data_IF_342723548406
#
_entry.id   IF_342723548406
#
_cell.length_a   1.000
_cell.length_b   1.000
_cell.length_c   1.000
_cell.angle_alpha   90.00
_cell.angle_beta   90.00
_cell.angle_gamma   90.00
#
_symmetry.space_group_name_H-M   'P 1'
#
loop_
_entity.id
_entity.type
_entity.pdbx_description
1 polymer ?
#
# COMPACT_ATOMS: atom_id res chain seq x y z
N UNK A 1 6.11 18.71 -10.12
CA UNK A 1 6.44 17.94 -9.00
C UNK A 1 6.10 18.78 -7.95
N UNK A 2 6.47 20.35 -7.74
CA UNK A 2 5.47 21.35 -6.65
C UNK A 2 4.36 21.40 -6.60
N UNK A 3 3.22 21.55 -7.45
CA UNK A 3 2.01 21.00 -7.14
C UNK A 3 1.53 19.99 -6.57
N UNK A 4 2.31 18.72 -6.48
CA UNK A 4 1.75 17.23 -6.08
C UNK A 4 2.44 17.48 -4.89
N UNK A 5 3.43 17.96 -4.39
CA UNK A 5 4.05 18.28 -3.05
C UNK A 5 2.79 19.20 -2.02
N UNK A 6 2.20 20.31 -2.98
CA UNK A 6 1.58 21.11 -1.82
C UNK A 6 -0.13 20.58 -1.66
N UNK A 7 -0.34 19.84 -2.98
CA UNK A 7 -1.49 18.91 -2.77
C UNK A 7 -1.70 17.90 -1.58
N UNK A 8 -0.67 17.15 -1.26
CA UNK A 8 -0.17 16.20 -0.28
C UNK A 8 0.38 16.81 0.84
N UNK A 9 0.82 18.01 1.05
CA UNK A 9 0.49 18.55 2.46
C UNK A 9 -0.46 19.03 2.90
N UNK A 10 -1.10 19.81 1.56
CA UNK A 10 -2.65 20.56 2.51
C UNK A 10 -3.65 19.45 2.60
N UNK A 11 -3.03 18.36 2.19
CA UNK A 11 -4.39 16.83 2.33
C UNK A 11 -3.89 16.02 3.88
N UNK A 12 -2.46 16.02 3.89
CA UNK A 12 -1.79 15.99 5.36
C UNK A 12 -2.65 16.67 6.57
N UNK A 13 -2.05 17.69 5.71
CA UNK A 13 -2.61 19.37 6.93
C UNK A 13 -4.20 19.24 7.31
N UNK A 14 -4.91 18.86 6.33
CA UNK A 14 -6.53 18.45 6.20
C UNK A 14 -6.57 17.13 7.21
N UNK A 15 -6.46 16.14 7.17
CA UNK A 15 -6.23 15.18 7.22
C UNK A 15 -6.10 15.11 9.32
N UNK A 16 -4.73 16.14 9.10
CA UNK A 16 -3.94 16.02 10.66
C UNK A 16 -5.14 17.07 11.73
N UNK A 17 -5.68 17.61 10.79
CA UNK A 17 -6.71 18.97 11.62
C UNK A 17 -8.04 17.91 11.73
N UNK A 18 -8.39 16.93 10.95
CA UNK A 18 -9.64 16.39 11.04
C UNK A 18 -9.34 15.01 12.04
N UNK A 19 -7.62 15.21 12.27
CA UNK A 19 -7.34 13.62 13.92
C UNK A 19 -7.20 14.58 14.94
N UNK A 20 -7.48 16.04 15.04
CA UNK A 20 -7.43 16.31 16.06
C UNK A 20 -8.98 16.90 16.70
N UNK A 21 -10.28 17.19 15.25
CA UNK A 21 -11.49 18.03 15.69
C UNK A 21 -12.63 16.52 16.01
N UNK A 22 -12.43 15.68 15.56
CA UNK A 22 -13.43 13.94 15.42
C UNK A 22 -12.83 13.18 15.55
N UNK A 23 -12.60 12.76 17.20
CA UNK A 23 -11.86 11.48 17.77
C UNK A 23 -12.79 10.09 17.26
N UNK A 24 -13.94 9.81 17.59
CA UNK A 24 -15.10 8.75 17.38
C UNK A 24 -14.92 8.68 15.88
N UNK A 25 -14.61 9.50 14.85
CA UNK A 25 -14.76 9.35 13.26
C UNK A 25 -13.47 8.46 12.87
N UNK A 26 -12.32 9.12 13.91
CA UNK A 26 -10.88 8.57 13.25
C UNK A 26 -10.88 6.90 13.20
N UNK A 27 -11.56 6.40 13.51
CA UNK A 27 -11.01 4.58 13.52
C UNK A 27 -11.41 4.14 12.45
N UNK A 28 -13.07 4.68 11.74
CA UNK A 28 -13.21 4.66 10.50
C UNK A 28 -12.40 5.29 9.11
N UNK A 29 -12.27 6.51 9.22
CA UNK A 29 -11.04 6.83 8.63
C UNK A 29 -10.13 6.39 8.45
N UNK A 30 -9.54 6.19 9.96
CA UNK A 30 -8.12 4.65 9.51
C UNK A 30 -8.38 3.40 9.05
N UNK A 31 -9.56 2.89 9.01
CA UNK A 31 -10.08 1.87 8.61
C UNK A 31 -10.50 2.10 6.94
N UNK A 32 -10.76 3.10 6.84
CA UNK A 32 -11.00 3.65 5.23
C UNK A 32 -9.25 3.35 4.55
N UNK A 33 -8.74 4.42 4.95
CA UNK A 33 -7.26 4.27 4.56
C UNK A 33 -6.17 3.60 4.66
N UNK A 34 -6.48 1.85 5.48
CA UNK A 34 -5.90 1.13 5.78
C UNK A 34 -6.76 0.32 4.24
N UNK A 35 -7.70 0.41 4.08
CA UNK A 35 -8.37 -0.69 3.02
C UNK A 35 -7.83 -0.37 1.52
N UNK A 36 -7.95 1.17 1.14
CA UNK A 36 -6.95 2.29 0.32
C UNK A 36 -5.54 0.98 -0.26
N UNK A 37 -5.13 1.18 0.98
CA UNK A 37 -4.28 0.44 0.71
C UNK A 37 -3.27 -0.10 0.68
N UNK A 38 -4.40 -1.26 0.90
CA UNK A 38 -4.42 -2.83 0.79
C UNK A 38 -5.03 -3.48 -1.12
N UNK A 39 -6.05 -2.27 -1.34
CA UNK A 39 -6.41 -2.27 -2.43
C UNK A 39 -4.84 -1.63 -3.85
N UNK A 40 -4.45 -0.93 -3.50
CA UNK A 40 -3.47 -0.42 -3.93
C UNK A 40 -2.41 -1.33 -3.67
N UNK A 41 -1.86 -1.78 -2.60
CA UNK A 41 -1.06 -3.00 -2.93
C UNK A 41 -1.20 -4.15 -3.71
N UNK A 42 -2.38 -4.76 -3.68
CA UNK A 42 -2.89 -6.22 -4.21
C UNK A 42 -2.74 -6.11 -6.09
N UNK A 43 -3.61 -4.55 -6.42
CA UNK A 43 -3.44 -4.03 -7.68
C UNK A 43 -2.13 -3.80 -7.74
N UNK A 44 -1.53 -3.46 -7.51
CA UNK A 44 0.44 -3.39 -7.83
C UNK A 44 0.60 -4.99 -7.98
N UNK A 45 0.37 -5.89 -6.85
CA UNK A 45 0.95 -7.50 -6.84
C UNK A 45 0.46 -7.80 -8.07
N UNK A 46 -0.96 -8.07 -8.50
CA UNK A 46 -1.80 -8.41 -9.37
C UNK A 46 -0.87 -7.88 -10.80
N UNK A 47 -0.63 -6.80 -10.94
CA UNK A 47 -0.07 -6.37 -12.48
C UNK A 47 1.09 -6.75 -12.59
N UNK A 48 2.12 -6.46 -11.60
CA UNK A 48 3.42 -7.37 -11.69
C UNK A 48 3.58 -8.39 -12.53
N UNK A 49 2.94 -9.85 -12.43
CA UNK A 49 3.25 -10.99 -13.16
C UNK A 49 2.96 -10.95 -14.17
N UNK A 50 2.29 -9.94 -14.59
CA UNK A 50 1.92 -9.77 -16.35
C UNK A 50 2.98 -9.09 -16.85
N UNK A 51 3.40 -7.94 -16.48
CA UNK A 51 4.63 -7.04 -16.52
C UNK A 51 5.67 -7.96 -16.97
N UNK A 52 6.37 -9.23 -15.90
CA UNK A 52 7.51 -9.88 -16.17
C UNK A 52 6.85 -10.85 -17.60
N UNK A 53 5.49 -11.35 -17.78
CA UNK A 53 5.72 -12.03 -18.69
C UNK A 53 6.22 -11.37 -20.73
N UNK A 54 5.72 -10.49 -20.17
CA UNK A 54 5.56 -9.61 -21.50
C UNK A 54 7.27 -9.01 -21.28
N UNK A 55 8.20 -8.78 -20.50
CA UNK A 55 9.58 -8.82 -20.24
C UNK A 55 10.41 -10.45 -20.41
N UNK A 56 10.07 -11.20 -20.49
CA UNK A 56 10.17 -12.50 -20.87
C UNK A 56 10.03 -13.00 -21.86
N UNK A 57 9.22 -12.40 -22.60
CA UNK A 57 9.27 -12.31 -24.40
C UNK A 57 10.21 -11.13 -24.83
N UNK A 58 10.37 -10.19 -24.32
CA UNK A 58 10.86 -9.64 -24.97
C UNK A 58 12.74 -9.72 -25.32
N UNK A 59 13.11 -9.26 -26.14
CA UNK A 59 14.99 -9.50 -26.58
C UNK A 59 15.83 -9.07 -25.34
N UNK A 60 16.89 -9.57 -25.05
CA UNK A 60 17.45 -9.10 -24.30
C UNK A 60 18.32 -7.73 -24.54
N UNK A 61 18.54 -6.35 -23.86
CA UNK A 61 18.90 -5.02 -24.24
C UNK A 61 18.22 -4.35 -25.27
N UNK A 62 17.06 -5.15 -25.59
CA UNK A 62 15.84 -4.22 -26.43
C UNK A 62 15.63 -3.11 -25.77
N UNK A 63 15.05 -1.82 -26.28
CA UNK A 63 14.64 -0.57 -25.78
C UNK A 63 13.37 -0.81 -25.20
N UNK A 64 12.65 -2.29 -25.71
CA UNK A 64 11.20 -2.41 -24.80
C UNK A 64 11.79 -3.06 -23.36
N UNK A 65 13.02 -4.13 -23.28
CA UNK A 65 13.32 -4.65 -22.09
C UNK A 65 13.71 -3.54 -21.26
N UNK A 66 14.47 -2.32 -21.57
CA UNK A 66 14.80 -1.48 -20.49
C UNK A 66 13.81 -0.52 -20.37
N UNK A 67 12.29 -0.14 -20.71
CA UNK A 67 11.44 0.26 -20.72
C UNK A 67 10.68 -0.44 -19.64
N UNK A 68 10.70 -1.68 -20.01
CA UNK A 68 9.72 -2.21 -18.52
C UNK A 68 10.70 -2.84 -17.46
N UNK A 69 12.18 -2.64 -16.98
CA UNK A 69 12.64 -2.17 -16.11
C UNK A 69 12.36 -1.16 -15.37
N UNK A 70 12.32 -0.19 -16.20
CA UNK A 70 12.20 1.59 -15.43
C UNK A 70 10.37 1.36 -14.93
N UNK A 71 9.08 0.28 -15.33
CA UNK A 71 8.21 -0.12 -15.11
C UNK A 71 8.14 -0.71 -13.80
N UNK A 72 8.68 -1.52 -13.86
CA UNK A 72 8.52 -2.84 -12.70
C UNK A 72 9.20 -2.31 -11.74
N UNK A 73 9.97 -1.25 -11.80
CA UNK A 73 10.86 -0.75 -10.40
C UNK A 73 10.32 0.42 -9.93
N UNK A 74 9.57 0.86 -10.77
CA UNK A 74 8.29 2.51 -10.59
C UNK A 74 7.42 1.79 -9.72
N UNK A 75 6.95 0.99 -10.29
CA UNK A 75 5.78 0.00 -9.41
C UNK A 75 6.18 -0.79 -8.34
N UNK A 76 7.00 -1.19 -8.40
CA UNK A 76 7.39 -2.05 -6.89
C UNK A 76 7.85 -1.44 -5.77
N UNK A 77 9.00 0.07 -5.80
CA UNK A 77 9.77 1.15 -5.08
C UNK A 77 8.58 2.34 -5.00
N UNK A 78 7.39 2.18 -6.09
CA UNK A 78 6.88 3.51 -6.12
C UNK A 78 5.32 3.34 -5.72
N UNK A 79 4.57 2.35 -6.13
CA UNK A 79 3.59 1.63 -5.54
C UNK A 79 3.45 0.81 -4.62
N UNK A 80 4.05 -0.51 -4.83
CA UNK A 80 4.04 -1.54 -4.00
C UNK A 80 4.13 -1.15 -2.63
N UNK A 81 5.56 -0.78 -2.89
CA UNK A 81 6.31 -1.05 -1.27
C UNK A 81 5.85 0.43 -0.53
N UNK A 82 5.27 1.51 -1.02
CA UNK A 82 5.00 2.47 -0.15
C UNK A 82 3.47 1.76 0.64
N UNK A 83 2.41 1.32 -0.13
CA UNK A 83 1.26 0.80 0.22
C UNK A 83 1.36 -0.37 0.83
N UNK A 84 2.49 -1.05 0.84
CA UNK A 84 2.17 -1.87 1.62
C UNK A 84 2.90 -1.81 3.26
N UNK A 85 3.58 -0.95 3.12
CA UNK A 85 4.51 -0.20 4.64
C UNK A 85 3.06 0.75 4.95
N UNK A 86 2.12 0.93 4.19
CA UNK A 86 1.06 2.07 5.11
C UNK A 86 -0.02 1.02 5.74
N UNK A 87 -0.14 -0.30 4.88
CA UNK A 87 -0.85 -1.23 4.62
C UNK A 87 -1.36 -1.76 6.47
N UNK A 88 0.70 -2.06 6.17
CA UNK A 88 1.17 -2.63 7.78
C UNK A 88 0.56 -1.69 9.25
N UNK A 89 1.46 -0.38 8.56
CA UNK A 89 0.96 0.48 9.80
C UNK A 89 -0.27 0.80 10.34
N UNK A 90 -1.05 0.87 9.36
CA UNK A 90 -2.54 1.27 9.90
C UNK A 90 -3.11 0.17 10.60
N UNK A 91 -3.28 -1.44 9.77
CA UNK A 91 -3.25 -2.08 9.84
C UNK A 91 -3.17 -2.52 11.43
N UNK A 92 -1.89 -3.02 11.87
CA UNK A 92 -1.18 -2.86 12.98
C UNK A 92 -1.47 -1.69 14.16
N UNK A 93 -2.14 -0.88 13.61
CA UNK A 93 -2.73 0.30 14.82
C UNK A 93 -4.07 0.11 14.46
N UNK A 94 -4.99 -0.56 13.72
CA UNK A 94 -6.55 -0.98 14.02
C UNK A 94 -6.44 -1.98 15.14
N UNK A 95 -5.53 -3.35 15.12
CA UNK A 95 -5.78 -4.20 15.69
C UNK A 95 -5.19 -3.87 17.32
N UNK A 96 -4.58 -3.00 17.33
CA UNK A 96 -4.12 -2.37 18.59
C UNK A 96 -5.39 -1.88 19.38
N UNK A 97 -5.97 -1.15 18.48
CA UNK A 97 -7.14 0.24 18.86
C UNK A 97 -8.47 -0.26 19.22
N UNK A 98 -8.76 -2.02 17.74
CA UNK A 98 -10.08 -2.06 17.79
C UNK A 98 -10.10 -3.80 18.70
N UNK A 99 -8.88 -4.29 18.86
CA UNK A 99 -9.16 -6.20 19.41
C UNK A 99 -8.58 -6.07 20.38
N UNK A 100 -7.26 -5.19 20.64
CA UNK A 100 -6.25 -5.56 22.06
C UNK A 100 -5.63 -6.49 21.64
N UNK A 101 -5.95 -6.91 20.40
CA UNK A 101 -4.73 -8.48 19.67
C UNK A 101 -5.52 -9.56 20.13
N UNK A 102 -6.73 -9.51 20.45
CA UNK A 102 -7.59 -10.74 20.87
C UNK A 102 -8.78 -11.65 19.76
N UNK A 103 -8.94 -12.55 19.49
CA UNK A 103 -9.18 -13.58 18.77
C UNK A 103 -8.50 -14.11 17.74
N UNK A 104 -8.88 -15.62 17.73
CA UNK A 104 -7.86 -16.16 16.53
C UNK A 104 -8.02 -15.47 15.28
N UNK A 105 -9.19 -15.46 14.64
CA UNK A 105 -8.82 -14.95 13.53
C UNK A 105 -8.09 -13.52 13.74
N UNK A 106 -7.89 -12.57 14.09
CA UNK A 106 -6.85 -11.76 13.96
C UNK A 106 -5.23 -12.30 13.81
N UNK A 107 -5.00 -13.06 14.39
CA UNK A 107 -4.01 -14.23 14.32
C UNK A 107 -3.70 -15.09 13.08
N UNK A 108 -4.83 -15.60 12.81
CA UNK A 108 -4.75 -15.96 11.18
C UNK A 108 -4.57 -14.82 10.23
N UNK A 109 -5.24 -13.95 10.49
CA UNK A 109 -5.72 -12.96 9.04
C UNK A 109 -3.80 -11.86 9.25
N UNK A 110 -3.46 -11.72 10.33
CA UNK A 110 -1.68 -11.42 10.44
C UNK A 110 -1.04 -12.21 9.59
N UNK A 111 -1.14 -13.48 10.16
CA UNK A 111 0.20 -14.47 9.76
C UNK A 111 -0.25 -14.40 7.77
N UNK A 112 -1.39 -14.97 7.59
CA UNK A 112 -1.92 -14.50 5.80
C UNK A 112 -1.38 -13.40 5.18
N UNK A 113 -1.25 -12.23 5.86
CA UNK A 113 -0.57 -10.99 5.44
C UNK A 113 1.11 -10.67 5.77
N UNK A 114 1.40 -11.45 6.53
CA UNK A 114 2.82 -11.99 6.39
C UNK A 114 3.70 -12.78 5.42
N UNK A 115 2.72 -13.94 5.02
CA UNK A 115 2.56 -15.26 4.15
C UNK A 115 2.79 -14.29 2.75
N UNK A 116 1.73 -13.37 2.43
CA UNK A 116 1.63 -12.37 1.31
C UNK A 116 2.96 -11.25 0.90
N UNK A 117 3.50 -10.88 2.51
CA UNK A 117 4.47 -9.45 2.66
C UNK A 117 5.78 -10.28 2.24
N UNK A 118 6.31 -11.68 2.61
CA UNK A 118 7.22 -12.38 2.06
C UNK A 118 7.36 -12.71 0.88
N UNK A 119 6.26 -12.68 0.37
CA UNK A 119 6.35 -13.35 -1.44
C UNK A 119 6.52 -12.02 -2.39
#
# INVERSE_FOLDING_TARGET
MRRAAIAVGVFVLLTLALFWLAPDSLYSWIKALHVIAVIAWMAGMLYLPRLFVYHAESAVGSERSETFKVMERRLLRGIINPSMTLAWALGLWLAWRGFGFQGGWLHVKLAAVLALSAC
#
